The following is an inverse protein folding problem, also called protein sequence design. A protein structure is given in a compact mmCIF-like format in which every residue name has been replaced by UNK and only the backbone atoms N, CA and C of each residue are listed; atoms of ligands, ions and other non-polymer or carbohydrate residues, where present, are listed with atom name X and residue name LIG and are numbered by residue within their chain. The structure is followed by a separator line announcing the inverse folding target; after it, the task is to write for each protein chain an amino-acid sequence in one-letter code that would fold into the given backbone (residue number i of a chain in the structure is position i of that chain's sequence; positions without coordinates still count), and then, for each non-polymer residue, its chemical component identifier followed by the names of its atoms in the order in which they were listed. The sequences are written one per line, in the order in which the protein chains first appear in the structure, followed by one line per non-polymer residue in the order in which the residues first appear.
data_IF_260309213089
#
_entry.id   IF_260309213089
#
_cell.length_a   1.000
_cell.length_b   1.000
_cell.length_c   1.000
_cell.angle_alpha   90.00
_cell.angle_beta   90.00
_cell.angle_gamma   90.00
#
_symmetry.space_group_name_H-M   'P 1'
#
loop_
_entity.id
_entity.type
_entity.pdbx_description
1 polymer ?
#
# COMPACT_ATOMS: atom_id res chain seq x y z
N UNK A 1 -6.27 -14.42 66.93
CA UNK A 1 -4.92 -14.55 65.76
C UNK A 1 -3.81 -15.84 66.60
N UNK A 2 -3.47 -16.78 65.93
CA UNK A 2 -2.06 -17.33 66.50
C UNK A 2 -1.29 -17.09 65.56
N UNK A 3 0.41 -16.95 66.05
CA UNK A 3 1.50 -16.53 65.36
C UNK A 3 1.42 -16.97 64.24
N UNK A 4 1.02 -18.29 64.17
CA UNK A 4 0.63 -18.98 62.93
C UNK A 4 0.22 -18.73 61.75
N UNK A 5 -1.23 -18.31 62.23
CA UNK A 5 -2.04 -17.72 61.46
C UNK A 5 -2.01 -16.48 60.86
N UNK A 6 -0.93 -15.84 61.66
CA UNK A 6 -0.57 -14.27 60.82
C UNK A 6 0.51 -14.51 59.79
N UNK A 7 1.23 -15.26 59.93
CA UNK A 7 2.93 -15.62 59.44
C UNK A 7 1.64 -16.71 57.85
N UNK A 8 0.86 -17.22 58.14
CA UNK A 8 0.15 -17.88 56.54
C UNK A 8 -0.72 -16.65 56.06
N UNK A 9 -1.26 -16.03 56.60
CA UNK A 9 -1.63 -15.10 55.91
C UNK A 9 -0.86 -13.71 55.13
N UNK A 10 0.27 -13.71 55.58
CA UNK A 10 1.10 -12.37 55.23
C UNK A 10 1.55 -13.30 54.01
N UNK A 11 2.34 -14.63 54.13
CA UNK A 11 2.59 -15.25 53.32
C UNK A 11 1.77 -15.08 52.18
N UNK A 12 0.63 -15.32 52.16
CA UNK A 12 -0.83 -15.92 50.71
C UNK A 12 -0.65 -14.58 50.61
N UNK A 13 -1.09 -13.34 51.48
CA UNK A 13 -0.91 -12.12 50.16
C UNK A 13 0.26 -11.63 49.23
N UNK A 14 1.63 -11.82 50.12
CA UNK A 14 2.94 -11.92 49.38
C UNK A 14 3.22 -12.85 47.99
N UNK A 15 2.52 -14.01 48.15
CA UNK A 15 2.21 -14.54 46.66
C UNK A 15 1.50 -14.07 45.80
N UNK A 16 0.14 -14.16 46.45
CA UNK A 16 -1.26 -13.43 46.06
C UNK A 16 -0.49 -12.23 44.98
N UNK A 17 0.16 -10.80 45.84
CA UNK A 17 0.53 -9.85 45.10
C UNK A 17 2.04 -9.75 44.03
N UNK A 18 2.88 -10.89 44.67
CA UNK A 18 3.74 -11.56 43.52
C UNK A 18 3.24 -11.89 42.61
N UNK A 19 2.28 -13.01 42.30
CA UNK A 19 1.46 -13.34 41.33
C UNK A 19 0.45 -12.23 40.09
N UNK A 20 0.07 -11.36 41.11
CA UNK A 20 -0.54 -10.25 40.60
C UNK A 20 0.43 -9.33 39.44
N UNK A 21 1.73 -8.91 40.08
CA UNK A 21 3.03 -8.11 39.64
C UNK A 21 3.30 -8.84 38.51
N UNK A 22 3.53 -10.60 38.35
CA UNK A 22 3.95 -11.00 37.32
C UNK A 22 3.05 -11.20 35.84
N UNK A 23 1.42 -10.58 35.76
CA UNK A 23 0.54 -11.00 35.06
C UNK A 23 0.39 -9.71 34.28
N UNK A 24 1.14 -8.57 35.04
CA UNK A 24 0.95 -7.20 34.41
C UNK A 24 2.14 -6.76 33.77
N UNK A 25 3.57 -7.66 33.54
CA UNK A 25 4.52 -7.83 33.20
C UNK A 25 4.33 -7.71 31.67
N UNK A 26 4.25 -6.98 30.80
CA UNK A 26 4.07 -7.10 29.43
C UNK A 26 5.81 -6.80 28.42
N UNK A 27 6.05 -7.87 27.92
CA UNK A 27 7.00 -7.98 27.16
C UNK A 27 8.49 -7.14 27.50
N UNK A 28 9.23 -6.84 28.03
CA UNK A 28 10.03 -5.50 28.43
C UNK A 28 10.95 -4.84 27.23
N UNK A 29 11.02 -6.40 25.99
CA UNK A 29 11.89 -5.75 25.29
C UNK A 29 11.09 -6.07 23.71
N UNK A 30 9.81 -4.71 23.53
CA UNK A 30 9.09 -4.84 22.47
C UNK A 30 9.08 -3.73 21.44
N UNK A 31 8.20 -4.03 20.39
CA UNK A 31 7.75 -2.67 19.29
C UNK A 31 6.57 -2.53 20.11
N UNK A 32 6.64 -0.95 20.27
CA UNK A 32 5.17 -0.62 20.54
C UNK A 32 4.64 0.27 19.81
N UNK A 33 3.15 0.23 19.29
CA UNK A 33 2.10 0.83 18.56
C UNK A 33 2.02 2.29 19.23
N UNK A 34 2.47 3.37 19.18
CA UNK A 34 2.57 4.60 20.02
C UNK A 34 2.05 6.10 18.78
N UNK A 35 1.06 6.75 18.49
CA UNK A 35 0.28 7.36 17.66
C UNK A 35 0.78 7.21 16.14
N UNK A 36 0.61 5.96 15.87
CA UNK A 36 0.89 5.50 14.57
C UNK A 36 2.48 5.52 14.39
N UNK A 37 3.57 5.04 14.97
CA UNK A 37 4.52 4.76 15.31
C UNK A 37 5.16 3.80 15.72
N UNK A 38 5.78 3.00 15.60
CA UNK A 38 6.88 2.30 15.86
C UNK A 38 7.59 2.54 17.29
N UNK A 39 7.33 2.58 17.93
CA UNK A 39 8.26 2.90 19.17
C UNK A 39 9.08 1.62 19.61
N UNK A 40 10.05 1.88 20.12
CA UNK A 40 11.13 0.77 20.72
C UNK A 40 11.05 0.87 22.56
N UNK A 41 10.33 -0.12 22.70
CA UNK A 41 9.87 -0.31 24.29
C UNK A 41 11.38 -1.62 24.57
N UNK A 42 12.10 -1.20 25.41
CA UNK A 42 13.37 -1.49 25.89
C UNK A 42 14.83 -1.60 24.38
N UNK A 43 14.74 -2.75 24.07
CA UNK A 43 15.76 -3.43 22.93
C UNK A 43 14.78 -4.56 22.56
N UNK A 44 14.21 -4.28 21.52
CA UNK A 44 13.59 -5.41 20.72
C UNK A 44 14.89 -5.68 20.06
N UNK A 45 14.60 -7.17 19.86
CA UNK A 45 15.82 -8.10 18.99
C UNK A 45 14.93 -8.24 18.03
N UNK A 46 14.03 -8.43 17.70
CA UNK A 46 13.30 -8.30 16.05
C UNK A 46 13.78 -7.33 15.32
N UNK A 47 13.37 -7.15 13.66
CA UNK A 47 13.39 -5.98 13.36
C UNK A 47 12.14 -5.03 13.29
N UNK A 48 12.01 -4.10 12.88
CA UNK A 48 11.34 -3.03 13.32
C UNK A 48 9.83 -3.95 12.29
N UNK A 49 8.82 -4.26 12.51
CA UNK A 49 7.76 -4.09 11.48
C UNK A 49 8.00 -2.95 10.26
N UNK A 50 7.76 -3.08 9.15
CA UNK A 50 7.23 -2.63 8.21
C UNK A 50 6.42 -2.18 7.89
N UNK A 51 5.04 -2.69 7.83
CA UNK A 51 4.13 -1.99 8.09
C UNK A 51 3.71 -0.69 9.02
N UNK A 52 2.14 -0.25 8.90
CA UNK A 52 2.29 0.78 9.66
C UNK A 52 1.42 0.48 10.92
N UNK A 53 2.05 0.77 11.89
CA UNK A 53 1.39 0.38 13.22
C UNK A 53 0.06 0.42 13.36
N UNK A 54 -0.71 0.01 13.38
CA UNK A 54 -2.33 0.40 14.04
C UNK A 54 -2.84 -0.18 12.53
N UNK A 55 -2.39 -0.76 11.77
CA UNK A 55 -3.14 -1.53 10.63
C UNK A 55 -3.29 -3.07 11.09
N UNK A 56 -4.38 -3.50 11.72
CA UNK A 56 -4.94 -5.01 11.06
C UNK A 56 -4.27 -5.54 10.31
N UNK A 57 -3.70 -6.67 10.88
CA UNK A 57 -3.31 -7.60 9.25
C UNK A 57 -4.37 -8.55 9.11
N UNK A 58 -4.69 -8.06 8.01
CA UNK A 58 -5.42 -9.11 7.22
C UNK A 58 -6.86 -8.45 6.90
N UNK A 59 -7.20 -7.54 6.97
CA UNK A 59 -8.14 -6.35 6.15
C UNK A 59 -7.43 -5.42 4.70
N UNK A 60 -8.34 -5.02 4.41
CA UNK A 60 -8.14 -3.81 2.77
C UNK A 60 -8.81 -2.81 3.34
N UNK A 61 -9.38 -1.71 2.70
CA UNK A 61 -9.75 -0.77 2.63
C UNK A 61 -11.47 -0.95 2.24
N UNK A 62 -11.08 -2.01 1.16
CA UNK A 62 -12.43 -2.63 0.41
C UNK A 62 -13.22 -3.56 1.24
N UNK A 63 -12.35 -4.30 2.49
CA UNK A 63 -12.86 -5.04 3.58
C UNK A 63 -14.18 -4.16 4.59
N UNK A 64 -13.18 -2.75 4.91
CA UNK A 64 -14.08 -1.91 5.71
C UNK A 64 -14.99 -1.55 5.02
N UNK A 65 -14.86 -1.00 3.88
CA UNK A 65 -16.64 -0.48 3.53
C UNK A 65 -17.16 -1.24 3.31
N UNK A 66 -16.73 -2.84 2.67
CA UNK A 66 -17.93 -3.81 2.59
C UNK A 66 -18.69 -3.95 4.01
N UNK A 67 -18.01 -4.02 5.25
CA UNK A 67 -18.62 -4.46 6.61
C UNK A 67 -19.14 -2.84 6.57
N UNK A 68 -19.70 -1.84 5.97
CA UNK A 68 -20.52 -0.59 6.24
C UNK A 68 -19.94 0.33 7.07
N UNK A 69 -18.71 0.61 7.39
CA UNK A 69 -18.19 1.65 7.87
C UNK A 69 -18.26 2.71 6.68
N UNK A 70 -17.86 4.35 7.44
CA UNK A 70 -17.71 5.08 6.80
C UNK A 70 -16.65 5.93 6.01
N UNK A 71 -16.58 5.86 4.76
CA UNK A 71 -15.22 6.67 4.51
C UNK A 71 -15.54 7.80 4.55
N UNK A 72 -14.08 8.40 4.90
CA UNK A 72 -13.50 9.78 5.03
C UNK A 72 -13.51 10.51 4.27
N UNK A 73 -13.35 11.72 4.24
CA UNK A 73 -13.38 13.05 2.81
C UNK A 73 -11.79 13.27 3.12
N UNK A 74 -11.01 12.49 2.34
CA UNK A 74 -9.74 11.79 2.39
C UNK A 74 -9.13 11.43 0.71
N UNK A 75 -8.40 11.76 0.66
CA UNK A 75 -7.18 11.68 -0.55
C UNK A 75 -5.39 10.80 -0.06
N UNK A 76 -5.43 9.51 -0.43
CA UNK A 76 -6.30 8.25 -0.40
C UNK A 76 -7.53 8.02 0.38
N UNK A 77 -8.51 7.21 -0.32
CA UNK A 77 -9.81 7.53 0.57
C UNK A 77 -9.39 6.55 2.10
N UNK A 78 -9.90 6.99 2.72
CA UNK A 78 -9.82 5.98 4.29
C UNK A 78 -11.20 5.66 4.90
N UNK A 79 -10.62 4.48 5.59
CA UNK A 79 -12.35 4.09 6.40
C UNK A 79 -11.70 3.34 7.68
N UNK A 80 -12.63 3.70 8.30
CA UNK A 80 -12.47 3.43 10.12
C UNK A 80 -13.41 2.62 10.63
N UNK A 81 -12.82 1.43 10.81
CA UNK A 81 -13.80 0.45 11.66
C UNK A 81 -14.27 1.12 13.32
N UNK A 82 -15.09 0.03 13.56
CA UNK A 82 -15.92 0.37 14.62
C UNK A 82 -14.91 -0.16 16.19
N UNK A 83 -13.81 -0.50 15.41
CA UNK A 83 -12.94 -0.69 16.51
C UNK A 83 -11.70 0.39 16.78
N UNK A 84 -11.83 1.31 15.51
CA UNK A 84 -11.09 2.47 15.54
C UNK A 84 -9.52 2.21 14.43
N UNK A 85 -9.35 1.08 14.10
CA UNK A 85 -8.53 0.67 12.49
C UNK A 85 -8.84 1.41 11.65
N UNK A 86 -7.72 1.80 11.34
CA UNK A 86 -7.36 2.75 10.02
C UNK A 86 -7.04 2.03 8.53
N UNK A 87 -8.07 1.42 7.72
CA UNK A 87 -7.95 1.40 6.60
C UNK A 87 -7.23 2.48 5.42
N UNK A 88 -6.77 2.37 4.75
CA UNK A 88 -6.17 3.10 3.32
C UNK A 88 -6.03 2.39 2.58
N UNK A 89 -6.71 3.28 1.18
CA UNK A 89 -6.79 2.71 -0.32
C UNK A 89 -5.82 2.28 -0.74
N UNK A 90 -5.58 1.16 -1.15
CA UNK A 90 -4.04 1.11 -2.24
C UNK A 90 -4.09 1.74 -3.32
N UNK A 91 -3.10 2.86 -3.62
CA UNK A 91 -3.29 3.21 -4.64
C UNK A 91 -2.11 3.10 -5.79
N UNK A 92 -1.35 1.99 -5.04
CA UNK A 92 -0.22 1.12 -5.88
C UNK A 92 1.42 2.56 -5.43
N UNK A 93 1.87 3.07 -6.18
CA UNK A 93 3.34 4.06 -6.25
C UNK A 93 2.60 5.26 -6.46
N UNK A 94 1.60 5.43 -7.14
CA UNK A 94 1.03 7.02 -7.27
C UNK A 94 1.57 8.01 -6.87
N UNK A 95 1.58 8.11 -5.58
CA UNK A 95 2.06 9.13 -4.31
C UNK A 95 3.47 9.34 -4.89
N UNK A 96 4.43 8.43 -4.68
CA UNK A 96 5.95 8.49 -5.11
C UNK A 96 6.29 9.02 -6.53
N UNK A 97 5.53 8.92 -7.52
CA UNK A 97 5.79 8.91 -9.20
C UNK A 97 4.98 10.41 -9.08
N UNK A 98 4.31 11.24 -8.75
CA UNK A 98 3.42 12.21 -8.75
C UNK A 98 4.45 13.77 -9.60
N UNK A 99 5.32 13.41 -9.05
CA UNK A 99 6.55 14.44 -9.52
C UNK A 99 7.10 14.30 -10.77
N UNK A 100 7.25 12.95 -11.62
CA UNK A 100 7.48 12.50 -13.07
C UNK A 100 6.58 11.82 -13.76
N UNK A 101 5.43 11.53 -13.17
CA UNK A 101 4.79 10.85 -14.12
C UNK A 101 3.02 10.48 -13.48
N UNK A 102 2.14 11.06 -14.01
CA UNK A 102 0.46 11.43 -13.81
C UNK A 102 -0.41 10.59 -14.84
N UNK A 103 -1.44 9.68 -13.91
CA UNK A 103 -1.97 8.92 -14.57
C UNK A 103 -3.62 9.75 -14.27
N UNK A 104 -4.32 9.95 -15.62
CA UNK A 104 -5.21 10.78 -15.61
C UNK A 104 -6.23 9.46 -15.81
N UNK A 105 -6.47 8.49 -16.83
CA UNK A 105 -7.50 7.60 -17.09
C UNK A 105 -6.42 6.38 -17.35
N UNK A 106 -6.58 5.19 -16.32
CA UNK A 106 -7.71 4.52 -15.40
C UNK A 106 -7.39 5.46 -14.03
N UNK A 107 -8.41 5.84 -13.62
CA UNK A 107 -8.37 5.58 -12.09
C UNK A 107 -7.67 4.87 -11.40
N UNK A 108 -7.14 4.89 -9.96
CA UNK A 108 -6.88 3.60 -9.16
C UNK A 108 -8.17 2.77 -8.77
N UNK A 109 -7.94 1.69 -8.75
CA UNK A 109 -8.85 0.37 -8.62
C UNK A 109 -10.03 0.46 -9.39
N UNK A 110 -9.99 1.61 -10.70
CA UNK A 110 -10.93 1.33 -11.78
C UNK A 110 -11.40 0.45 -12.33
N UNK A 111 -12.41 -0.20 -12.28
CA UNK A 111 -12.69 -1.36 -13.60
C UNK A 111 -12.93 -1.01 -14.59
N UNK A 112 -12.39 -1.67 -14.92
CA UNK A 112 -11.32 -1.53 -17.05
C UNK A 112 -12.12 -2.68 -17.71
N UNK A 113 -12.56 -2.19 -18.81
CA UNK A 113 -13.22 -3.07 -19.92
C UNK A 113 -11.89 -2.64 -21.30
N UNK A 114 -12.43 -3.79 -22.79
CA UNK A 114 -11.42 -3.71 -23.31
C UNK A 114 -12.12 -3.04 -24.47
N UNK A 115 -11.29 -2.17 -25.58
CA UNK A 115 -10.34 -1.69 -25.21
C UNK A 115 -10.47 -0.56 -23.97
N UNK A 116 -9.16 -0.48 -23.62
CA UNK A 116 -8.66 0.62 -22.56
C UNK A 116 -7.83 1.60 -22.87
N UNK A 117 -8.31 2.84 -23.26
CA UNK A 117 -7.74 4.05 -23.34
C UNK A 117 -6.87 4.34 -22.08
N UNK A 118 -5.50 4.92 -22.31
CA UNK A 118 -4.74 5.67 -21.12
C UNK A 118 -4.24 6.81 -20.91
N UNK A 119 -4.80 7.55 -20.37
CA UNK A 119 -4.04 9.06 -20.89
C UNK A 119 -3.28 9.61 -19.37
N UNK A 120 -2.72 10.20 -19.61
CA UNK A 120 -2.20 11.02 -17.95
C UNK A 120 -0.88 12.46 -18.87
N UNK A 121 0.43 12.61 -18.05
CA UNK A 121 1.26 13.82 -18.16
C UNK A 121 2.64 13.28 -17.66
N UNK A 122 4.00 13.33 -18.25
CA UNK A 122 5.42 12.62 -17.43
C UNK A 122 5.91 13.29 -17.98
N UNK A 123 6.80 13.27 -17.06
CA UNK A 123 8.06 14.65 -17.10
C UNK A 123 9.13 14.16 -18.84
N UNK A 124 9.72 15.18 -19.62
CA UNK A 124 10.63 14.54 -20.43
C UNK A 124 11.58 13.13 -20.12
N UNK A 125 11.49 12.82 -19.42
CA UNK A 125 12.89 12.06 -18.85
C UNK A 125 12.08 10.52 -18.46
N UNK A 126 11.07 10.58 -18.45
CA UNK A 126 9.78 9.22 -19.02
C UNK A 126 10.14 8.86 -20.47
N UNK A 127 10.07 9.52 -21.46
CA UNK A 127 10.47 9.06 -23.01
C UNK A 127 11.54 8.89 -23.39
N UNK A 128 11.73 8.23 -24.24
CA UNK A 128 12.74 8.08 -25.37
C UNK A 128 11.70 7.70 -26.82
N UNK A 129 12.55 8.46 -27.41
CA UNK A 129 11.80 8.80 -28.96
C UNK A 129 10.46 9.05 -28.71
N UNK A 130 10.11 9.96 -27.63
CA UNK A 130 8.46 10.37 -28.01
C UNK A 130 7.70 9.35 -27.31
N UNK A 131 7.81 8.17 -26.98
CA UNK A 131 7.54 7.27 -26.12
C UNK A 131 7.95 6.29 -24.98
N UNK A 132 6.98 5.73 -24.40
CA UNK A 132 7.28 4.78 -23.47
C UNK A 132 6.32 3.78 -23.30
N UNK A 133 6.81 2.47 -22.85
CA UNK A 133 5.97 1.17 -22.67
C UNK A 133 5.25 1.27 -21.91
N UNK A 134 3.77 0.76 -21.78
CA UNK A 134 3.00 0.23 -20.63
C UNK A 134 2.48 -1.09 -20.94
N UNK A 135 2.28 -1.80 -20.03
CA UNK A 135 2.12 -3.04 -19.36
C UNK A 135 1.03 -3.22 -18.56
N UNK A 136 -0.14 -3.94 -19.18
CA UNK A 136 -1.40 -4.59 -18.22
C UNK A 136 -1.26 -6.16 -17.87
N UNK A 137 -0.54 -5.94 -16.63
CA UNK A 137 -0.68 -7.55 -16.01
C UNK A 137 -2.06 -8.17 -14.96
N UNK A 138 -2.29 -9.00 -14.93
CA UNK A 138 -3.26 -9.74 -14.14
C UNK A 138 -2.72 -9.57 -12.58
N UNK A 139 -3.69 -10.63 -11.52
CA UNK A 139 -3.61 -10.75 -10.40
C UNK A 139 -2.14 -11.73 -10.01
N UNK A 140 -1.57 -12.19 -10.94
CA UNK A 140 -0.47 -13.15 -10.66
C UNK A 140 0.71 -12.66 -11.12
N UNK A 141 0.80 -11.32 -11.94
CA UNK A 141 1.83 -10.29 -12.71
C UNK A 141 1.77 -10.80 -14.12
N UNK A 142 1.23 -11.48 -14.29
CA UNK A 142 1.10 -12.16 -16.18
C UNK A 142 0.83 -11.11 -16.93
N UNK A 143 1.96 -10.45 -17.61
CA UNK A 143 1.36 -9.33 -18.97
C UNK A 143 0.26 -9.83 -19.76
N UNK A 144 -0.42 -9.14 -19.88
CA UNK A 144 -2.06 -9.81 -20.88
C UNK A 144 -2.20 -9.27 -21.33
N UNK A 145 -2.13 -7.87 -21.31
CA UNK A 145 -1.57 -6.52 -22.94
C UNK A 145 -0.31 -5.30 -22.67
N UNK A 146 0.48 -5.41 -23.74
CA UNK A 146 1.05 -4.40 -23.63
C UNK A 146 1.02 -3.51 -25.01
N UNK A 147 1.77 -2.12 -24.67
CA UNK A 147 2.01 -1.22 -25.56
C UNK A 147 2.45 -0.06 -25.29
N UNK A 148 2.03 0.82 -26.52
CA UNK A 148 3.16 2.10 -26.45
C UNK A 148 2.71 3.62 -25.85
N UNK A 149 2.84 3.80 -25.04
CA UNK A 149 2.34 5.66 -24.64
C UNK A 149 3.28 6.17 -25.49
N UNK A 150 2.62 7.33 -26.23
CA UNK A 150 3.11 8.24 -27.21
C UNK A 150 2.64 9.99 -26.58
N UNK A 151 3.89 10.19 -26.61
CA UNK A 151 3.92 12.00 -26.41
C UNK A 151 3.08 12.91 -27.32
N UNK A 152 1.93 13.68 -26.97
CA UNK A 152 0.95 14.38 -27.37
C UNK A 152 1.58 15.58 -27.98
N UNK A 153 2.51 16.29 -27.36
CA UNK A 153 3.48 17.30 -27.57
C UNK A 153 5.24 17.36 -27.62
N UNK A 154 6.04 18.14 -27.51
CA UNK A 154 7.43 18.39 -27.70
C UNK A 154 7.98 17.70 -26.33
N UNK A 155 8.40 16.35 -26.16
CA UNK A 155 8.83 15.83 -24.94
C UNK A 155 10.22 15.98 -24.12
N UNK A 156 11.46 16.86 -25.33
CA UNK A 156 12.21 17.25 -24.63
C UNK A 156 12.52 18.22 -23.59
N UNK A 157 11.44 18.22 -22.78
CA UNK A 157 11.51 19.51 -21.59
C UNK A 157 11.60 18.75 -20.50
N UNK A 158 11.59 19.38 -19.28
CA UNK A 158 11.45 19.25 -18.05
C UNK A 158 10.14 19.32 -17.31
N UNK A 159 9.13 19.97 -18.58
CA UNK A 159 7.70 20.19 -18.29
C UNK A 159 7.07 18.82 -18.51
N UNK A 160 5.48 18.53 -17.59
CA UNK A 160 4.57 17.64 -17.57
C UNK A 160 4.18 17.55 -19.38
N UNK A 161 4.22 16.52 -19.92
CA UNK A 161 4.14 16.21 -21.50
C UNK A 161 2.91 15.28 -21.09
N UNK A 162 1.69 15.65 -21.88
CA UNK A 162 0.71 14.67 -22.12
C UNK A 162 1.17 13.46 -22.72
N UNK A 163 0.64 12.00 -22.95
CA UNK A 163 0.76 11.01 -23.42
C UNK A 163 -0.77 10.10 -23.34
N UNK A 164 -0.73 9.31 -24.31
CA UNK A 164 -1.70 8.67 -24.46
C UNK A 164 -0.98 6.99 -24.99
N UNK A 165 -2.68 5.93 -24.73
CA UNK A 165 -1.93 5.03 -25.55
C UNK A 165 -3.32 4.19 -24.89
N UNK A 166 -3.36 3.11 -26.00
CA UNK A 166 -4.43 1.66 -26.04
C UNK A 166 -4.07 0.83 -25.84
N UNK A 167 -5.04 -0.14 -25.06
CA UNK A 167 -4.67 -1.36 -25.15
C UNK A 167 -5.66 -2.11 -25.08
N UNK A 168 -5.53 -3.64 -26.10
CA UNK A 168 -6.80 -4.18 -26.47
C UNK A 168 -6.32 -5.46 -25.77
N UNK A 169 -7.06 -5.86 -24.54
CA UNK A 169 -7.27 -7.21 -23.98
C UNK A 169 -7.91 -7.68 -23.73
N UNK A 170 -7.54 -9.62 -23.63
CA UNK A 170 -9.12 -10.37 -23.00
C UNK A 170 -8.86 -10.39 -21.44
N UNK A 171 -10.23 -10.30 -20.87
CA UNK A 171 -10.69 -10.54 -19.41
C UNK A 171 -9.68 -11.85 -18.83
N UNK A 172 -8.72 -11.96 -17.85
CA UNK A 172 -9.05 -13.00 -17.33
C UNK A 172 -9.36 -14.00 -16.95
N UNK A 173 -9.67 -15.01 -16.68
CA UNK A 173 -10.38 -16.05 -16.56
C UNK A 173 -10.64 -16.13 -14.81
N UNK A 174 -9.71 -15.33 -14.39
CA UNK A 174 -9.51 -15.58 -12.54
C UNK A 174 -9.24 -14.14 -11.61
N UNK A 175 -9.52 -13.73 -10.98
CA UNK A 175 -9.02 -12.55 -10.43
C UNK A 175 -9.97 -11.59 -10.90
N UNK A 176 -10.14 -10.61 -10.32
CA UNK A 176 -10.65 -9.51 -10.80
C UNK A 176 -10.26 -8.53 -10.58
N UNK A 177 -8.91 -8.68 -10.07
CA UNK A 177 -7.42 -7.53 -10.02
C UNK A 177 -6.24 -7.64 -10.93
N UNK A 178 -5.92 -6.40 -10.78
CA UNK A 178 -4.51 -6.41 -11.71
C UNK A 178 -3.75 -4.89 -11.60
N UNK A 179 -3.14 -4.59 -12.53
CA UNK A 179 -1.93 -3.51 -12.21
C UNK A 179 -2.21 -3.34 -13.50
N UNK A 180 -1.76 -1.34 -13.87
CA UNK A 180 -1.21 -0.44 -14.82
C UNK A 180 0.12 -0.65 -14.94
N UNK A 181 0.83 -0.68 -15.52
CA UNK A 181 2.54 -0.28 -15.39
C UNK A 181 3.01 0.40 -16.42
N UNK A 182 2.67 1.78 -16.27
CA UNK A 182 3.63 2.41 -16.98
C UNK A 182 5.18 2.33 -16.90
N UNK A 183 6.10 2.17 -17.57
CA UNK A 183 7.26 2.10 -17.39
C UNK A 183 8.16 2.80 -17.97
N UNK A 184 8.89 3.81 -17.59
CA UNK A 184 10.15 4.84 -17.94
C UNK A 184 10.63 3.94 -19.13
N UNK A 185 10.95 4.37 -20.41
CA UNK A 185 12.19 4.22 -21.10
C UNK A 185 13.67 4.21 -20.76
N UNK A 186 14.03 2.99 -20.52
CA UNK A 186 15.76 2.99 -20.17
C UNK A 186 16.82 2.13 -21.35
N UNK A 187 16.89 3.12 -22.53
CA UNK A 187 17.54 2.51 -23.98
C UNK A 187 18.95 1.88 -23.49
N UNK A 188 19.33 2.46 -21.94
CA UNK A 188 20.56 1.48 -21.44
C UNK A 188 20.62 0.18 -21.00
N UNK A 189 19.57 -0.31 -20.31
CA UNK A 189 19.41 -1.05 -19.89
C UNK A 189 19.74 -1.15 -18.55
N UNK A 190 20.69 -0.20 -17.90
CA UNK A 190 21.00 -0.06 -16.40
C UNK A 190 20.00 0.09 -15.60
N UNK A 191 20.02 -0.54 -14.24
CA UNK A 191 19.20 -0.73 -13.50
C UNK A 191 18.55 0.31 -12.84
N UNK A 192 20.04 1.26 -12.38
CA UNK A 192 20.05 2.94 -12.00
C UNK A 192 19.17 3.91 -12.41
N UNK A 193 18.86 3.35 -13.78
CA UNK A 193 17.35 4.44 -14.99
C UNK A 193 16.47 3.79 -14.59
N UNK A 194 16.01 2.18 -15.00
CA UNK A 194 14.59 1.87 -14.21
C UNK A 194 13.72 2.88 -13.53
N UNK A 195 12.44 2.89 -13.92
CA UNK A 195 11.27 3.80 -13.05
C UNK A 195 10.11 3.23 -13.91
N UNK A 196 9.08 2.90 -12.68
CA UNK A 196 7.64 2.43 -12.93
C UNK A 196 6.50 2.93 -12.17
N UNK A 197 5.71 3.09 -12.74
CA UNK A 197 4.24 3.18 -11.91
C UNK A 197 3.16 2.33 -12.35
N UNK A 198 2.92 2.33 -11.12
CA UNK A 198 1.80 0.98 -10.96
C UNK A 198 0.86 1.39 -10.32
N UNK A 199 -0.17 1.13 -11.07
CA UNK A 199 -1.85 1.60 -10.70
C UNK A 199 -2.41 0.28 -10.29
N UNK A 200 -2.96 -0.16 -9.14
CA UNK A 200 -3.81 -0.94 -9.27
C UNK A 200 -5.16 -0.67 -9.98
N UNK A 201 -5.79 -1.45 -10.63
CA UNK A 201 -6.89 -1.89 -11.79
C UNK A 201 -7.56 -3.05 -11.32
N UNK A 202 -9.07 -2.85 -11.82
CA UNK A 202 -9.90 -4.26 -11.63
C UNK A 202 -10.25 -4.62 -12.86
N UNK A 203 -10.77 -5.47 -13.23
CA UNK A 203 -11.35 -6.07 -14.53
C UNK A 203 -12.82 -6.46 -14.46
N UNK A 204 -13.42 -5.69 -15.16
CA UNK A 204 -15.21 -5.78 -15.45
C UNK A 204 -15.61 -6.97 -16.42
#
# INVERSE_FOLDING_TARGET
MKKKDIVLLSVGILVAVGALLFVIKGDEDAWLCIDGNWVAHGTPRTERPVSACGQVAGGSFEDCVSAGNPIMESYPRQCRDTEGHLFVESLGNIIEKQNLVQLTSPEPNAFIQSPITITGQARGVWFFEASFPVFLVDWDGKIIAQGIAQAKSDWMTEEFVPFEAVLTFEKPSYGERGALILRKDNPSGLPEHDDALEVPIRFK
#
